data_IF_777852667621
#
_entry.id   IF_777852667621
#
_cell.length_a   1.000
_cell.length_b   1.000
_cell.length_c   1.000
_cell.angle_alpha   90.00
_cell.angle_beta   90.00
_cell.angle_gamma   90.00
#
_symmetry.space_group_name_H-M   'P 1'
#
loop_
_entity.id
_entity.type
_entity.pdbx_description
1 polymer ?
#
# COMPACT_ATOMS: atom_id res chain seq x y z
N UNK A 1 -3.34 -2.60 5.45
CA UNK A 1 -4.45 -1.33 5.09
C UNK A 1 -3.87 -1.29 3.63
N UNK A 2 -4.37 -0.73 2.60
CA UNK A 2 -4.01 -0.04 1.38
C UNK A 2 -4.19 0.85 1.13
N UNK A 3 -3.24 1.88 0.82
CA UNK A 3 -3.27 3.06 0.56
C UNK A 3 -2.78 3.75 -0.62
N UNK A 4 -2.99 3.86 -1.71
CA UNK A 4 -2.44 4.69 -2.89
C UNK A 4 -1.90 5.64 -2.53
N UNK A 5 -0.06 6.00 -2.81
CA UNK A 5 0.20 7.96 -2.56
C UNK A 5 -0.66 9.11 -3.70
N UNK A 6 -1.51 9.36 -3.34
CA UNK A 6 -2.05 10.44 -4.31
C UNK A 6 -1.24 11.71 -4.81
N UNK A 7 -0.46 12.29 -3.94
CA UNK A 7 0.48 13.17 -4.42
C UNK A 7 1.88 13.17 -3.85
N UNK A 8 2.90 12.44 -4.46
CA UNK A 8 4.17 12.25 -4.83
C UNK A 8 5.08 13.55 -3.70
N UNK A 9 4.67 14.24 -3.47
CA UNK A 9 4.97 15.52 -2.74
C UNK A 9 3.96 16.05 -1.82
N UNK A 10 2.81 15.04 -0.82
CA UNK A 10 2.05 15.44 0.13
C UNK A 10 3.44 14.89 1.14
N UNK A 11 3.50 16.54 2.30
CA UNK A 11 4.23 15.93 3.45
C UNK A 11 3.27 16.60 4.46
N UNK A 12 3.20 15.92 5.79
CA UNK A 12 2.69 17.07 7.03
C UNK A 12 3.96 17.92 7.31
N UNK A 13 4.12 19.22 7.24
CA UNK A 13 5.20 20.16 7.78
C UNK A 13 5.71 19.78 9.23
N UNK A 14 6.69 19.76 9.83
CA UNK A 14 7.15 19.91 11.23
C UNK A 14 7.12 20.98 11.75
N UNK A 15 6.06 20.31 13.09
CA UNK A 15 5.43 21.84 13.53
C UNK A 15 4.37 21.49 13.89
N UNK A 16 2.98 22.79 13.91
CA UNK A 16 1.98 22.94 14.28
C UNK A 16 1.20 22.18 13.24
N UNK A 17 0.30 21.23 13.07
CA UNK A 17 0.15 20.47 12.06
C UNK A 17 -1.70 21.29 12.07
N UNK A 18 -2.36 21.59 11.64
CA UNK A 18 -3.24 22.17 11.14
C UNK A 18 -4.56 20.69 10.43
N UNK A 19 -5.77 21.15 10.49
CA UNK A 19 -6.98 20.14 9.93
C UNK A 19 -6.57 20.28 8.38
N UNK A 20 -5.61 21.20 7.92
CA UNK A 20 -6.34 21.49 6.20
C UNK A 20 -5.14 20.88 5.92
N UNK A 21 -3.78 20.88 6.81
CA UNK A 21 -2.47 19.98 6.24
C UNK A 21 -3.24 17.97 6.26
N UNK A 22 -3.43 17.59 7.25
CA UNK A 22 -4.06 16.70 7.71
C UNK A 22 -5.35 16.47 6.29
N UNK A 23 -6.25 16.99 6.10
CA UNK A 23 -7.28 17.20 4.87
C UNK A 23 -6.38 16.98 3.64
N UNK A 24 -5.37 17.26 3.27
CA UNK A 24 -4.32 17.60 1.93
C UNK A 24 -3.78 16.37 1.79
N UNK A 25 -3.52 15.19 2.38
CA UNK A 25 -3.05 13.96 2.27
C UNK A 25 -4.17 13.12 1.71
N UNK A 26 -5.34 13.37 1.54
CA UNK A 26 -6.59 12.15 1.14
C UNK A 26 -7.35 13.09 0.85
N UNK A 27 -7.21 13.45 -0.81
CA UNK A 27 -7.78 14.57 -1.40
C UNK A 27 -9.17 14.04 -1.96
N UNK A 28 -9.70 12.31 -1.85
CA UNK A 28 -10.80 12.40 -2.37
C UNK A 28 -11.93 11.67 -1.33
N UNK A 29 -13.23 11.97 -1.86
CA UNK A 29 -14.19 11.53 -0.63
C UNK A 29 -14.21 9.98 -0.35
N UNK A 30 -13.11 9.38 -0.43
CA UNK A 30 -13.40 8.13 -0.67
C UNK A 30 -13.81 7.37 0.96
N UNK A 31 -14.57 6.00 1.42
CA UNK A 31 -14.84 5.84 2.74
C UNK A 31 -14.04 4.31 2.66
N UNK A 32 -13.99 4.21 4.13
CA UNK A 32 -12.97 2.86 4.67
C UNK A 32 -14.03 1.93 4.80
N UNK A 33 -13.52 0.72 4.03
CA UNK A 33 -14.38 -0.61 4.09
C UNK A 33 -13.30 -2.06 4.38
N UNK A 34 -13.47 -2.79 4.41
CA UNK A 34 -12.75 -3.98 5.74
C UNK A 34 -13.64 -5.25 4.64
N UNK A 35 -12.62 -5.84 3.63
CA UNK A 35 -13.27 -6.75 3.18
C UNK A 35 -12.45 -8.26 3.30
N UNK A 36 -12.55 -9.25 2.87
CA UNK A 36 -11.97 -10.63 3.52
C UNK A 36 -11.08 -11.34 2.26
N UNK A 37 -10.03 -11.20 2.47
CA UNK A 37 -8.91 -11.71 1.21
C UNK A 37 -8.48 -13.19 1.58
N UNK A 38 -8.07 -14.10 1.24
CA UNK A 38 -7.50 -15.14 1.65
C UNK A 38 -5.55 -14.86 1.19
N UNK A 39 -4.90 -15.44 1.85
CA UNK A 39 -3.44 -15.13 1.40
C UNK A 39 -2.80 -15.29 -0.10
N UNK A 40 -3.43 -16.48 -0.55
CA UNK A 40 -2.85 -16.31 -2.02
C UNK A 40 -3.95 -15.32 -2.64
N UNK A 41 -4.58 -14.97 -2.59
CA UNK A 41 -5.58 -13.47 -2.80
C UNK A 41 -4.83 -12.01 -2.56
N UNK A 42 -4.36 -12.16 -1.72
CA UNK A 42 -3.58 -11.10 -0.85
C UNK A 42 -1.81 -11.13 -1.64
N UNK A 43 -2.08 -12.49 -2.12
CA UNK A 43 -0.23 -12.19 -2.76
C UNK A 43 -0.87 -12.31 -4.16
N UNK A 44 -2.18 -11.79 -4.86
CA UNK A 44 -2.08 -11.68 -6.47
C UNK A 44 -2.76 -10.06 -5.68
N UNK A 45 -2.92 -9.66 -5.21
CA UNK A 45 -3.51 -8.12 -5.11
C UNK A 45 -2.02 -7.45 -4.73
N UNK A 46 -0.79 -8.45 -4.07
CA UNK A 46 0.35 -7.28 -3.98
C UNK A 46 1.01 -7.83 -5.33
N UNK A 47 0.62 -8.48 -6.39
CA UNK A 47 1.14 -8.67 -7.38
C UNK A 47 0.89 -8.02 -8.51
N UNK A 48 -0.45 -7.64 -8.31
CA UNK A 48 -1.05 -6.45 -9.46
C UNK A 48 -0.60 -5.23 -9.07
N UNK A 49 -0.31 -4.33 -7.51
CA UNK A 49 0.02 -3.95 -7.69
C UNK A 49 1.39 -3.12 -7.79
N UNK A 50 2.28 -4.80 -7.42
CA UNK A 50 3.63 -4.30 -7.66
C UNK A 50 4.19 -4.66 -9.25
N UNK A 51 3.10 -4.85 -10.37
CA UNK A 51 3.32 -4.34 -11.70
C UNK A 51 3.01 -2.60 -12.23
N UNK A 52 3.24 -1.94 -11.01
CA UNK A 52 3.71 -0.41 -11.32
C UNK A 52 4.84 -0.46 -11.29
N UNK A 53 6.08 -1.28 -10.84
CA UNK A 53 7.51 -0.70 -11.02
C UNK A 53 7.78 -1.50 -12.18
N UNK A 54 8.76 -0.61 -13.23
CA UNK A 54 9.30 -1.39 -14.49
C UNK A 54 10.22 -2.51 -14.11
N UNK A 55 10.17 -3.54 -14.44
CA UNK A 55 11.23 -4.56 -15.04
C UNK A 55 12.62 -4.21 -15.21
N UNK A 56 13.83 -4.31 -14.12
CA UNK A 56 14.99 -3.78 -13.98
C UNK A 56 15.97 -5.15 -13.68
N UNK A 57 16.69 -5.36 -14.02
CA UNK A 57 17.70 -5.73 -13.48
C UNK A 57 18.99 -4.95 -12.85
N UNK A 58 19.75 -5.08 -12.05
CA UNK A 58 20.70 -4.45 -11.22
C UNK A 58 20.22 -4.08 -9.64
N UNK A 59 21.50 -3.36 -8.64
CA UNK A 59 21.15 -3.17 -7.77
C UNK A 59 20.84 -1.44 -7.66
N UNK A 60 21.11 -0.88 -8.68
CA UNK A 60 21.05 1.04 -9.04
C UNK A 60 22.12 1.35 -9.11
N UNK A 61 22.65 2.89 -8.75
CA UNK A 61 21.36 3.78 -8.81
C UNK A 61 20.58 3.65 -9.72
N UNK A 62 19.11 3.45 -9.47
CA UNK A 62 18.05 4.43 -10.53
C UNK A 62 17.42 5.57 -10.38
N UNK A 63 17.23 6.22 -11.03
CA UNK A 63 16.03 7.06 -10.28
C UNK A 63 14.66 6.80 -10.49
N UNK A 64 14.06 7.26 -9.42
CA UNK A 64 12.59 6.57 -9.24
C UNK A 64 11.99 6.68 -10.76
N UNK A 65 11.64 7.87 -11.11
CA UNK A 65 10.85 7.82 -12.85
C UNK A 65 11.38 6.70 -13.65
N UNK A 66 12.99 6.33 -13.34
CA UNK A 66 12.90 5.45 -14.61
C UNK A 66 12.39 4.31 -14.18
N UNK A 67 12.52 3.61 -12.77
CA UNK A 67 11.63 2.31 -12.72
C UNK A 67 10.53 2.18 -12.14
N UNK A 68 9.24 3.14 -12.48
CA UNK A 68 8.01 3.31 -12.20
C UNK A 68 7.30 3.62 -12.80
N UNK A 69 5.61 3.46 -12.79
CA UNK A 69 5.03 3.49 -14.12
C UNK A 69 4.74 2.89 -15.00
N UNK A 70 5.46 1.32 -15.03
CA UNK A 70 5.85 0.40 -16.06
C UNK A 70 3.83 1.03 -16.99
N UNK A 71 4.41 0.69 -18.28
CA UNK A 71 2.89 0.46 -19.00
C UNK A 71 2.21 2.12 -18.99
N UNK A 72 2.41 2.97 -18.48
CA UNK A 72 2.08 3.89 -17.95
C UNK A 72 0.84 3.95 -16.78
N UNK A 73 0.92 3.13 -15.95
CA UNK A 73 0.05 3.01 -14.92
C UNK A 73 0.30 4.30 -13.97
N UNK A 74 -0.58 4.88 -13.67
CA UNK A 74 -1.11 5.94 -12.75
C UNK A 74 -0.36 5.24 -11.31
N UNK A 75 0.21 6.61 -10.66
CA UNK A 75 0.70 6.52 -9.13
C UNK A 75 0.10 5.85 -8.60
N UNK A 76 -1.57 6.59 -8.60
CA UNK A 76 -2.69 6.18 -7.93
C UNK A 76 -3.83 4.57 -7.71
N UNK A 77 -2.45 4.15 -8.71
CA UNK A 77 -3.15 2.39 -9.12
C UNK A 77 -1.51 1.55 -8.35
N UNK A 78 -0.63 2.16 -7.86
CA UNK A 78 0.11 1.34 -7.12
C UNK A 78 -0.68 1.35 -4.96
N UNK A 79 -0.66 0.53 -4.21
CA UNK A 79 -0.61 0.04 -3.28
C UNK A 79 0.82 -0.64 -2.46
N UNK A 80 0.68 0.05 -1.01
CA UNK A 80 1.38 -0.88 -0.47
C UNK A 80 0.54 -1.23 0.53
N UNK A 81 0.59 -2.68 1.14
CA UNK A 81 -0.32 -3.23 2.34
C UNK A 81 0.59 -3.59 3.60
N UNK A 82 0.30 -2.89 4.50
CA UNK A 82 0.67 -3.12 6.02
C UNK A 82 0.06 -3.77 6.64
N UNK A 83 0.69 -4.13 7.96
CA UNK A 83 -0.44 -4.94 8.89
C UNK A 83 -0.52 -4.14 9.92
N UNK A 84 -2.09 -4.10 10.68
CA UNK A 84 -1.99 -3.36 12.04
C UNK A 84 -1.53 -3.98 13.10
N UNK A 85 -1.96 -5.26 13.54
CA UNK A 85 -2.19 -5.65 14.60
C UNK A 85 -0.27 -6.25 14.81
N UNK A 86 0.11 -7.39 13.55
CA UNK A 86 1.80 -7.98 13.54
C UNK A 86 1.88 -7.36 11.72
N UNK A 87 2.99 -7.46 12.14
CA UNK A 87 3.82 -7.21 10.83
C UNK A 87 3.69 -7.80 9.67
N UNK A 88 3.52 -7.42 8.86
CA UNK A 88 3.05 -8.12 7.05
C UNK A 88 4.33 -7.72 6.39
N UNK A 89 5.21 -8.78 6.27
CA UNK A 89 6.51 -8.07 5.47
C UNK A 89 6.73 -9.16 4.11
N UNK A 90 7.52 -8.50 2.92
CA UNK A 90 7.43 -8.84 1.74
C UNK A 90 8.38 -7.52 1.03
N UNK A 91 9.10 -8.82 0.18
CA UNK A 91 10.15 -8.15 -1.00
C UNK A 91 9.42 -7.94 -2.15
N UNK A 92 9.66 -6.65 -3.32
CA UNK A 92 9.28 -6.80 -4.25
C UNK A 92 10.34 -7.06 -5.27
N UNK A 93 10.55 -8.26 -6.20
CA UNK A 93 11.84 -8.12 -6.75
C UNK A 93 11.39 -7.86 -8.18
N UNK A 94 11.90 -6.80 -8.68
CA UNK A 94 11.70 -6.00 -9.88
C UNK A 94 12.64 -6.25 -11.41
N UNK A 95 13.16 -7.48 -10.97
CA UNK A 95 14.12 -8.65 -12.21
C UNK A 95 12.56 -9.66 -12.46
N UNK A 96 12.04 -9.83 -11.80
CA UNK A 96 11.15 -10.68 -11.97
C UNK A 96 10.45 -10.30 -13.01
N UNK A 97 9.16 -10.95 -13.76
CA UNK A 97 8.38 -10.32 -14.41
C UNK A 97 7.02 -10.48 -13.80
N UNK A 98 6.33 -9.64 -14.38
CA UNK A 98 4.96 -9.01 -13.64
C UNK A 98 4.29 -10.33 -13.24
N UNK A 99 3.70 -10.34 -11.89
CA UNK A 99 2.87 -11.66 -11.45
C UNK A 99 3.47 -12.33 -10.53
N UNK A 100 5.57 -12.01 -10.77
CA UNK A 100 6.13 -13.26 -10.23
C UNK A 100 6.53 -12.62 -9.17
N UNK A 101 6.67 -11.00 -8.94
CA UNK A 101 7.44 -10.39 -8.07
C UNK A 101 7.25 -10.21 -6.85
N UNK A 102 6.40 -10.73 -6.04
CA UNK A 102 6.35 -10.68 -4.43
C UNK A 102 6.88 -12.15 -3.67
N UNK A 103 7.83 -11.91 -3.16
CA UNK A 103 8.86 -12.62 -2.42
C UNK A 103 9.06 -12.52 -0.97
N UNK A 104 9.36 -13.71 -0.10
CA UNK A 104 9.21 -13.30 1.54
C UNK A 104 8.05 -13.15 2.40
N UNK A 105 6.72 -13.45 1.10
CA UNK A 105 5.09 -12.42 1.97
C UNK A 105 5.15 -13.18 3.56
N UNK A 106 5.27 -12.95 4.33
CA UNK A 106 5.10 -12.75 6.14
C UNK A 106 4.18 -11.97 6.55
N UNK A 107 3.40 -12.84 7.93
CA UNK A 107 2.67 -11.94 8.56
C UNK A 107 2.93 -12.53 10.12
N UNK A 108 3.35 -11.75 11.15
CA UNK A 108 3.69 -12.23 12.59
C UNK A 108 5.08 -13.19 12.53
N UNK A 109 5.72 -12.95 11.80
CA UNK A 109 7.86 -13.92 11.18
C UNK A 109 6.84 -15.34 10.95
N UNK A 110 5.96 -15.03 10.43
CA UNK A 110 5.87 -16.41 9.90
C UNK A 110 5.20 -16.33 8.32
N UNK A 111 5.65 -17.44 7.39
CA UNK A 111 4.75 -17.79 5.78
C UNK A 111 3.84 -17.77 6.21
N UNK A 112 2.98 -16.63 5.25
CA UNK A 112 1.19 -16.62 4.86
C UNK A 112 1.12 -17.80 4.50
N UNK A 113 0.12 -18.49 4.92
CA UNK A 113 0.09 -19.48 4.41
C UNK A 113 -2.14 -18.95 3.30
N UNK A 114 -1.89 -20.00 2.13
CA UNK A 114 -2.77 -19.93 1.04
C UNK A 114 -3.99 -19.72 1.20
N UNK A 115 -4.28 -19.86 2.61
CA UNK A 115 -5.61 -19.81 2.98
C UNK A 115 -6.24 -19.66 4.20
N UNK A 116 -5.38 -18.84 4.52
CA UNK A 116 -5.19 -17.87 5.88
C UNK A 116 -5.82 -16.72 5.34
N UNK A 117 -6.88 -16.06 6.21
CA UNK A 117 -7.74 -15.45 6.48
C UNK A 117 -7.67 -13.46 6.94
N UNK A 118 -7.51 -12.86 6.03
CA UNK A 118 -7.37 -11.15 6.32
C UNK A 118 -8.29 -10.59 6.37
N UNK A 119 -8.82 -9.49 7.16
CA UNK A 119 -9.57 -8.60 7.12
C UNK A 119 -8.37 -7.63 6.80
N UNK A 120 -9.11 -7.16 5.24
CA UNK A 120 -8.24 -5.78 4.69
C UNK A 120 -8.91 -4.54 4.85
N UNK A 121 -8.59 -3.72 4.97
CA UNK A 121 -8.94 -2.31 4.97
C UNK A 121 -8.46 -1.73 3.84
N UNK A 122 -9.57 -1.48 3.12
CA UNK A 122 -9.57 -0.39 1.53
C UNK A 122 -10.54 0.43 1.74
N UNK A 123 -10.12 1.25 0.94
CA UNK A 123 -10.98 2.24 -0.02
C UNK A 123 -12.22 1.80 -0.86
N UNK A 124 -13.43 2.72 -0.96
CA UNK A 124 -14.86 2.04 -2.00
C UNK A 124 -13.95 2.34 -3.17
N UNK A 125 -13.38 3.06 -3.72
CA UNK A 125 -12.60 3.04 -5.16
C UNK A 125 -12.07 1.72 -5.72
N UNK A 126 -11.17 0.98 -4.93
CA UNK A 126 -10.59 -0.44 -5.23
C UNK A 126 -12.23 -1.16 -4.89
N UNK A 127 -13.19 -1.22 -3.88
CA UNK A 127 -13.97 -2.31 -3.77
C UNK A 127 -15.06 -1.82 -4.71
N UNK A 128 -15.41 -0.83 -5.56
CA UNK A 128 -15.79 -0.83 -6.47
C UNK A 128 -15.27 -0.99 -8.39
N UNK A 129 -14.20 -1.47 -7.93
CA UNK A 129 -13.71 -2.23 -9.43
C UNK A 129 -12.46 -1.17 -9.72
N UNK A 130 -11.94 -0.32 -8.86
CA UNK A 130 -10.84 1.06 -9.64
C UNK A 130 -9.94 0.40 -9.33
N UNK A 131 -9.02 0.75 -11.09
CA UNK A 131 -7.60 0.02 -10.53
C UNK A 131 -7.50 -1.31 -11.16
N UNK A 132 -8.82 -2.41 -11.28
CA UNK A 132 -8.82 -3.63 -11.33
C UNK A 132 -8.06 -4.73 -10.93
N UNK A 133 -7.92 -4.08 -9.85
CA UNK A 133 -7.23 -4.67 -8.46
C UNK A 133 -7.90 -6.46 -8.12
N UNK A 134 -7.40 -7.59 -8.33
CA UNK A 134 -8.25 -9.15 -8.52
C UNK A 134 -8.95 -9.40 -7.08
N UNK A 135 -9.29 -10.62 -7.52
CA UNK A 135 -10.73 -10.68 -5.94
C UNK A 135 -11.15 -9.76 -5.29
N UNK A 136 -10.71 -8.25 -5.36
CA UNK A 136 -11.70 -7.36 -4.43
C UNK A 136 -13.40 -6.98 -4.95
N UNK A 137 -13.47 -7.13 -5.95
CA UNK A 137 -15.25 -6.61 -6.13
C UNK A 137 -16.20 -7.91 -5.84
N UNK A 138 -15.25 -8.96 -5.56
CA UNK A 138 -15.89 -10.49 -5.09
C UNK A 138 -16.04 -10.50 -3.94
N UNK A 139 -15.41 -9.80 -2.65
CA UNK A 139 -15.10 -10.49 -1.48
C UNK A 139 -16.18 -9.85 -0.69
N UNK A 140 -16.09 -10.87 0.41
CA UNK A 140 -17.07 -10.20 1.66
C UNK A 140 -16.74 -9.50 2.46
N UNK A 141 -17.56 -8.63 2.34
CA UNK A 141 -17.68 -7.23 2.80
C UNK A 141 -18.07 -7.33 4.67
N UNK A 142 -17.12 -7.08 5.17
CA UNK A 142 -16.91 -7.58 7.18
C UNK A 142 -17.75 -5.80 7.61
N UNK A 143 -16.84 -4.85 7.16
CA UNK A 143 -16.86 -3.28 7.59
C UNK A 143 -17.15 -2.73 6.58
N UNK A 144 -18.40 -1.61 6.02
CA UNK A 144 -18.74 -0.45 5.92
C UNK A 144 -19.49 0.46 6.51
N UNK A 145 -19.10 1.26 7.16
CA UNK A 145 -19.95 2.57 8.02
C UNK A 145 -19.92 3.92 7.24
N UNK A 146 -19.80 3.69 6.00
CA UNK A 146 -19.62 4.76 4.72
C UNK A 146 -18.90 6.23 5.51
N UNK A 147 -17.86 5.83 5.77
CA UNK A 147 -17.25 7.19 6.91
C UNK A 147 -15.88 7.19 6.04
N UNK A 148 -16.27 8.32 5.50
CA UNK A 148 -14.86 9.32 4.77
C UNK A 148 -13.62 9.16 5.38
N UNK A 149 -12.47 8.71 4.91
CA UNK A 149 -11.29 8.26 5.24
C UNK A 149 -10.62 9.52 5.53
N UNK A 150 -10.30 10.48 4.67
CA UNK A 150 -10.02 12.01 5.21
C UNK A 150 -10.82 12.87 7.00
N UNK A 151 -12.14 12.02 6.92
CA UNK A 151 -12.70 12.02 8.26
C UNK A 151 -12.27 11.73 9.62
N UNK A 152 -11.73 10.01 8.91
CA UNK A 152 -10.97 9.52 9.93
C UNK A 152 -9.60 9.56 10.18
N UNK A 153 -8.53 10.41 9.50
CA UNK A 153 -7.59 10.85 9.62
C UNK A 153 -7.73 12.39 10.65
N UNK A 154 -8.87 13.05 10.49
CA UNK A 154 -8.93 14.33 11.03
C UNK A 154 -9.38 13.99 12.61
N UNK A 155 -10.23 13.51 12.46
CA UNK A 155 -10.61 12.58 13.83
C UNK A 155 -9.52 12.00 14.76
N UNK A 156 -8.83 11.23 14.20
CA UNK A 156 -7.51 10.54 14.54
C UNK A 156 -6.54 11.40 15.04
N UNK A 157 -6.06 12.45 14.44
CA UNK A 157 -5.20 13.23 14.90
C UNK A 157 -5.61 14.73 16.13
N UNK A 158 -7.31 15.18 15.74
CA UNK A 158 -7.41 15.71 16.84
C UNK A 158 -7.31 15.06 18.16
N UNK A 159 -7.79 13.56 17.99
CA UNK A 159 -8.27 13.15 19.14
C UNK A 159 -6.82 12.85 20.03
N UNK A 160 -5.30 12.46 19.48
CA UNK A 160 -3.79 12.21 19.95
C UNK A 160 -3.09 13.01 20.13
N UNK A 161 -3.65 14.65 19.36
CA UNK A 161 -2.75 15.63 18.95
C UNK A 161 -1.12 15.82 18.39
N UNK A 162 -0.43 14.46 18.75
CA UNK A 162 0.58 14.61 18.15
C UNK A 162 0.92 13.27 17.16
N UNK A 163 1.25 13.80 16.12
CA UNK A 163 1.50 12.54 14.97
C UNK A 163 3.06 12.22 14.61
N UNK A 164 3.37 11.24 15.36
CA UNK A 164 4.68 10.66 15.32
C UNK A 164 4.63 9.93 14.18
N UNK A 165 5.75 10.25 13.06
CA UNK A 165 5.83 9.37 12.38
C UNK A 165 6.22 7.65 12.16
N UNK A 166 7.07 8.10 13.38
CA UNK A 166 7.74 6.93 14.21
C UNK A 166 6.42 5.52 14.07
N UNK A 167 5.64 6.01 14.28
CA UNK A 167 4.45 5.17 14.89
C UNK A 167 3.94 4.18 13.34
N UNK A 168 3.80 5.44 12.38
CA UNK A 168 3.24 4.68 11.21
C UNK A 168 4.71 4.23 10.19
N UNK A 169 5.70 4.30 10.50
CA UNK A 169 6.64 3.90 9.52
C UNK A 169 7.48 2.33 10.07
N UNK A 170 7.25 1.59 9.19
CA UNK A 170 7.55 0.45 9.12
C UNK A 170 8.52 -0.46 8.01
N UNK A 171 9.54 -0.98 8.35
CA UNK A 171 10.10 -1.26 6.92
C UNK A 171 10.10 -2.65 6.57
N UNK A 172 8.44 -2.89 6.48
CA UNK A 172 7.88 -3.76 5.84
C UNK A 172 8.17 -4.99 4.61
N UNK A 173 8.47 -3.80 3.76
CA UNK A 173 8.57 -4.41 2.33
C UNK A 173 9.83 -3.11 2.16
N UNK A 174 10.86 -3.67 0.99
CA UNK A 174 11.79 -3.31 -0.11
C UNK A 174 11.85 -3.91 -1.60
N UNK A 175 12.52 -2.75 -2.68
CA UNK A 175 12.54 -2.84 -4.29
C UNK A 175 14.16 -3.84 -4.16
N UNK A 176 14.13 -5.13 -4.42
CA UNK A 176 14.95 -6.24 -4.86
C UNK A 176 15.28 -6.27 -6.10
N UNK A 177 16.58 -6.59 -6.55
CA UNK A 177 16.53 -7.00 -7.67
C UNK A 177 17.32 -8.39 -7.82
N UNK A 178 16.77 -9.68 -8.22
CA UNK A 178 17.36 -10.92 -7.67
C UNK A 178 17.94 -11.45 -6.08
N UNK A 179 17.55 -10.83 -5.11
CA UNK A 179 17.58 -10.63 -4.16
C UNK A 179 18.69 -9.65 -3.66
N UNK A 180 19.19 -8.61 -4.56
CA UNK A 180 19.88 -7.41 -3.55
C UNK A 180 19.05 -6.71 -4.15
N UNK A 181 19.05 -5.66 -2.85
CA UNK A 181 18.36 -4.26 -2.59
C UNK A 181 18.72 -3.73 -3.35
N UNK A 182 17.69 -2.86 -3.94
CA UNK A 182 17.71 -1.81 -5.10
C UNK A 182 17.70 -0.40 -4.44
N UNK A 183 18.66 0.35 -4.40
CA UNK A 183 19.05 1.89 -4.72
C UNK A 183 18.53 2.61 -5.05
N UNK A 184 17.47 3.46 -4.80
CA UNK A 184 16.80 4.28 -6.02
C UNK A 184 17.23 5.97 -5.20
N UNK A 185 17.74 6.70 -6.45
CA UNK A 185 18.12 7.90 -6.19
C UNK A 185 16.48 8.79 -6.30
N UNK A 186 16.29 9.93 -5.20
CA UNK A 186 15.56 10.79 -5.71
C UNK A 186 16.01 12.24 -4.62
#
# INVERSE_FOLDING_TARGET
>A
SIAAPFPALAAIPAGDVTIRDVAGLYIYDNTLLGIVLTGAQVKDYLEKSAGYFKQVSGSGPFAAADITRAGGTPDYNYDIMGGLDADLTYDIDIAQPAGSRIVGLSYAGAPVASDARFVIAINNYRQSGGGGFPHVTAAPVVYNRQIEIRQLLIDWATAHKVIDPATFSSKDWKLVSNGSTVTVTG
#
